data_IF_905418869553
#
_entry.id   IF_905418869553
#
_cell.length_a   1.000
_cell.length_b   1.000
_cell.length_c   1.000
_cell.angle_alpha   90.00
_cell.angle_beta   90.00
_cell.angle_gamma   90.00
#
_symmetry.space_group_name_H-M   'P 1'
#
loop_
_entity.id
_entity.type
_entity.pdbx_description
1 polymer ?
#
# COMPACT_ATOMS: atom_id res chain seq x y z
N UNK A 1 23.92 3.23 13.94
CA UNK A 1 23.47 1.92 13.12
C UNK A 1 22.05 2.01 12.37
N UNK A 2 21.58 2.10 10.92
CA UNK A 2 20.79 1.98 10.54
C UNK A 2 19.54 0.68 10.41
N UNK A 3 18.60 0.44 11.24
CA UNK A 3 17.87 -0.73 11.15
C UNK A 3 17.06 -0.48 9.62
N UNK A 4 16.63 -1.73 9.36
CA UNK A 4 16.01 -1.68 7.79
C UNK A 4 14.72 -3.40 8.02
N UNK A 5 13.73 -2.98 7.76
CA UNK A 5 12.76 -3.76 7.91
C UNK A 5 12.16 -3.99 6.23
N UNK A 6 12.80 -4.99 5.84
CA UNK A 6 12.37 -5.53 4.31
C UNK A 6 11.37 -6.38 4.21
N UNK A 7 10.15 -5.69 3.64
CA UNK A 7 9.05 -6.17 3.09
C UNK A 7 9.18 -7.37 1.75
N UNK A 8 10.26 -6.98 0.77
CA UNK A 8 10.09 -7.80 -0.45
C UNK A 8 10.33 -9.17 -0.34
N UNK A 9 11.18 -9.51 1.06
CA UNK A 9 11.42 -10.98 0.51
C UNK A 9 9.93 -11.59 1.08
N UNK A 10 8.72 -11.01 2.45
CA UNK A 10 7.66 -11.54 2.72
C UNK A 10 6.67 -12.30 1.45
N UNK A 11 6.93 -13.33 1.15
CA UNK A 11 6.25 -13.97 0.67
C UNK A 11 4.24 -14.21 1.04
N UNK A 12 4.00 -13.95 2.01
CA UNK A 12 2.64 -13.31 2.64
C UNK A 12 2.42 -12.03 1.89
N UNK A 13 2.75 -11.66 1.93
CA UNK A 13 2.09 -10.05 1.54
C UNK A 13 2.14 -9.82 -0.28
N UNK A 14 2.53 -11.16 -0.95
CA UNK A 14 2.26 -11.13 -2.07
C UNK A 14 0.27 -12.28 -2.06
N UNK A 15 -0.05 -11.98 -1.27
CA UNK A 15 -1.52 -12.91 -1.13
C UNK A 15 -2.47 -11.70 -1.22
N UNK A 16 -3.61 -11.93 -2.11
CA UNK A 16 -4.65 -10.79 -1.82
C UNK A 16 -4.91 -10.20 -0.49
N UNK A 17 -5.25 -11.64 0.26
CA UNK A 17 -5.87 -10.81 1.89
C UNK A 17 -5.17 -9.42 2.25
N UNK A 18 -4.03 -9.48 2.06
CA UNK A 18 -3.52 -8.30 2.53
C UNK A 18 -3.43 -6.91 1.89
N UNK A 19 -4.03 -6.93 0.81
CA UNK A 19 -4.22 -6.02 -0.07
C UNK A 19 -5.27 -5.48 -0.31
N UNK A 20 -6.00 -3.97 -0.30
CA UNK A 20 -7.18 -3.44 -0.74
C UNK A 20 -7.82 -4.26 -1.91
N UNK A 21 -8.96 -3.83 -2.36
CA UNK A 21 -10.00 -3.94 -3.32
C UNK A 21 -9.44 -3.78 -4.86
N UNK A 22 -8.59 -2.23 -4.79
CA UNK A 22 -8.12 -1.96 -5.95
C UNK A 22 -6.56 -2.60 -6.18
N UNK A 23 -6.51 -3.64 -5.41
CA UNK A 23 -4.91 -4.01 -5.28
C UNK A 23 -3.52 -3.47 -5.91
N UNK A 24 -3.68 -2.20 -4.85
CA UNK A 24 -2.37 -1.68 -4.89
C UNK A 24 -2.03 -0.96 -3.56
N UNK A 25 -2.88 -0.99 -2.57
CA UNK A 25 -2.66 -0.29 -1.60
C UNK A 25 -2.87 -1.58 -0.06
N UNK A 26 -2.21 -1.78 0.43
CA UNK A 26 -2.34 -2.55 1.73
C UNK A 26 -3.69 -2.34 2.74
N UNK A 27 -4.48 -3.04 2.65
CA UNK A 27 -5.39 -3.06 3.90
C UNK A 27 -5.12 -3.68 5.01
N UNK A 28 -5.69 -3.24 6.45
CA UNK A 28 -5.68 -2.93 7.51
C UNK A 28 -4.64 -4.23 8.33
N UNK A 29 -4.62 -5.55 7.62
CA UNK A 29 -4.00 -6.31 7.66
C UNK A 29 -2.51 -6.91 6.88
N UNK A 30 -2.40 -6.14 5.41
CA UNK A 30 -1.41 -5.88 5.06
C UNK A 30 -0.78 -4.57 6.21
N UNK A 31 -1.41 -3.73 6.54
CA UNK A 31 -0.13 -2.68 6.91
C UNK A 31 -0.03 -3.42 8.89
N UNK A 32 -0.79 -4.31 9.55
CA UNK A 32 -0.50 -5.09 10.48
C UNK A 32 1.00 -5.28 10.50
N UNK A 33 1.07 -6.35 9.06
CA UNK A 33 2.19 -6.98 8.71
C UNK A 33 3.54 -6.89 9.10
N UNK A 34 2.89 -5.42 8.05
CA UNK A 34 4.49 -4.51 8.05
C UNK A 34 4.71 -3.85 9.39
N UNK A 35 3.62 -3.42 10.32
CA UNK A 35 4.07 -3.33 11.82
C UNK A 35 4.86 -3.89 12.46
N UNK A 36 4.34 -5.36 12.05
CA UNK A 36 5.34 -6.36 13.02
C UNK A 36 6.32 -6.88 12.35
N UNK A 37 6.72 -6.94 11.34
CA UNK A 37 7.71 -6.90 10.32
C UNK A 37 9.07 -5.86 11.28
N UNK A 38 8.73 -4.36 11.12
CA UNK A 38 9.18 -3.21 11.72
C UNK A 38 9.77 -3.55 13.37
N UNK A 39 8.57 -3.99 14.42
CA UNK A 39 8.54 -4.31 15.74
C UNK A 39 9.76 -5.13 15.85
N UNK A 40 9.60 -6.03 15.17
CA UNK A 40 10.63 -7.29 14.81
C UNK A 40 12.09 -6.75 14.73
N UNK A 41 12.27 -6.62 13.46
CA UNK A 41 13.45 -5.51 13.33
C UNK A 41 13.81 -4.59 14.37
N UNK A 42 13.51 -3.81 14.60
CA UNK A 42 13.53 -3.08 16.55
C UNK A 42 13.63 -4.24 17.49
N UNK A 43 14.13 -5.40 17.43
CA UNK A 43 13.76 -6.19 18.31
C UNK A 43 13.22 -6.36 19.79
N UNK A 44 11.37 -5.93 19.18
CA UNK A 44 10.51 -5.90 20.18
C UNK A 44 9.85 -7.02 20.51
N UNK A 45 9.38 -7.25 21.51
CA UNK A 45 8.75 -8.58 21.98
C UNK A 45 7.34 -8.53 21.67
N UNK A 46 6.77 -9.10 20.76
CA UNK A 46 5.10 -9.24 20.34
C UNK A 46 4.73 -10.65 20.98
N UNK A 47 3.19 -10.29 21.36
CA UNK A 47 2.60 -11.76 21.39
C UNK A 47 2.76 -12.86 20.24
N UNK A 48 2.88 -14.15 20.73
CA UNK A 48 2.76 -15.49 20.19
C UNK A 48 1.31 -15.04 18.89
N UNK A 49 1.48 -15.25 17.45
CA UNK A 49 0.33 -14.94 16.84
C UNK A 49 0.49 -13.76 16.21
N UNK A 50 0.96 -12.74 16.71
CA UNK A 50 0.63 -11.61 16.25
C UNK A 50 1.30 -11.29 15.31
N UNK A 51 1.89 -11.76 14.11
CA UNK A 51 2.15 -11.70 12.81
C UNK A 51 1.37 -11.66 12.02
N UNK A 52 -0.16 -12.21 12.01
CA UNK A 52 -1.25 -12.19 11.48
C UNK A 52 -2.33 -11.86 12.01
N UNK A 53 -3.12 -11.07 11.73
CA UNK A 53 -4.51 -10.80 12.55
C UNK A 53 -5.19 -11.61 12.04
N UNK A 54 -6.30 -12.20 12.75
CA UNK A 54 -7.52 -13.14 12.71
C UNK A 54 -8.00 -13.31 10.88
N UNK A 55 -8.37 -14.09 10.40
CA UNK A 55 -8.82 -14.11 9.04
C UNK A 55 -10.69 -14.01 9.73
N UNK A 56 -10.78 -12.74 8.93
CA UNK A 56 -12.21 -12.55 8.33
C UNK A 56 -13.20 -12.80 7.04
N UNK A 57 -13.89 -13.14 7.01
CA UNK A 57 -15.03 -13.06 5.95
C UNK A 57 -15.01 -11.94 4.90
N UNK A 58 -14.06 -10.90 5.53
CA UNK A 58 -14.96 -9.58 5.02
C UNK A 58 -13.52 -9.55 3.60
N UNK A 59 -12.81 -10.17 3.90
CA UNK A 59 -11.74 -10.20 2.69
C UNK A 59 -12.07 -10.52 1.25
N UNK A 60 -13.34 -9.73 0.90
CA UNK A 60 -14.34 -9.67 -0.37
C UNK A 60 -13.06 -9.56 -1.51
N UNK A 61 -12.81 -10.53 -2.51
CA UNK A 61 -12.31 -10.12 -3.63
C UNK A 61 -13.08 -9.40 -4.83
N UNK A 62 -12.94 -8.14 -4.51
CA UNK A 62 -13.76 -8.01 -6.02
C UNK A 62 -13.38 -9.42 -7.72
N UNK A 63 -14.79 -9.35 -7.77
CA UNK A 63 -14.76 -10.07 -8.65
C UNK A 63 -13.92 -9.65 -10.15
N UNK A 64 -12.90 -9.96 -10.65
CA UNK A 64 -12.05 -9.86 -11.93
C UNK A 64 -12.35 -9.05 -13.11
N UNK A 65 -13.69 -8.92 -12.96
CA UNK A 65 -14.92 -8.15 -13.95
C UNK A 65 -15.25 -6.75 -13.51
N UNK A 66 -15.38 -6.68 -12.13
CA UNK A 66 -15.53 -5.26 -10.98
C UNK A 66 -14.30 -4.93 -10.70
N UNK A 67 -13.11 -5.48 -10.40
CA UNK A 67 -11.99 -4.88 -10.41
C UNK A 67 -11.80 -4.26 -12.06
N UNK A 68 -11.52 -4.87 -12.80
CA UNK A 68 -11.23 -4.05 -14.38
C UNK A 68 -12.51 -3.02 -14.78
N UNK A 69 -13.59 -2.64 -14.07
CA UNK A 69 -14.58 -1.96 -14.69
C UNK A 69 -13.83 -0.93 -13.89
N UNK A 70 -13.69 -1.23 -12.40
CA UNK A 70 -13.66 0.09 -11.18
C UNK A 70 -12.48 0.60 -11.36
N UNK A 71 -11.55 0.29 -11.33
CA UNK A 71 -9.94 -0.23 -11.10
C UNK A 71 -8.82 0.27 -12.18
N UNK A 72 -8.95 -0.67 -13.24
CA UNK A 72 -7.94 -0.69 -14.03
C UNK A 72 -8.72 0.23 -15.48
N UNK A 73 -9.39 -0.10 -16.08
CA UNK A 73 -10.85 0.58 -17.35
C UNK A 73 -10.39 2.38 -16.94
N UNK A 74 -10.84 3.00 -15.86
CA UNK A 74 -10.60 4.23 -16.30
C UNK A 74 -8.85 4.60 -16.24
N UNK A 75 -8.36 3.99 -15.74
CA UNK A 75 -6.64 4.11 -15.53
C UNK A 75 -6.11 3.88 -16.95
N UNK A 76 -6.47 3.10 -17.68
CA UNK A 76 -6.46 2.68 -19.20
C UNK A 76 -6.69 3.94 -20.26
N UNK A 77 -8.25 4.28 -19.91
CA UNK A 77 -8.53 5.32 -20.44
C UNK A 77 -7.75 6.56 -20.56
N UNK A 78 -7.20 6.82 -19.16
CA UNK A 78 -6.82 8.26 -19.15
C UNK A 78 -5.51 8.20 -19.71
N UNK A 79 -4.48 7.01 -19.92
CA UNK A 79 -3.50 6.66 -20.42
C UNK A 79 -3.54 6.70 -22.13
N UNK A 80 -4.46 6.14 -22.36
CA UNK A 80 -4.99 6.22 -23.97
C UNK A 80 -5.46 7.53 -24.10
N UNK A 81 -6.04 8.74 -23.34
CA UNK A 81 -6.04 9.86 -23.85
C UNK A 81 -5.27 10.65 -23.59
N UNK A 82 -4.05 10.71 -22.88
CA UNK A 82 -3.07 11.79 -22.18
C UNK A 82 -3.48 12.51 -20.87
N UNK A 83 -4.47 12.01 -20.57
CA UNK A 83 -5.03 12.40 -19.60
C UNK A 83 -4.16 12.94 -18.12
N UNK A 84 -4.13 13.19 -17.66
CA UNK A 84 -3.35 12.74 -15.74
C UNK A 84 -4.33 13.42 -14.62
N UNK A 85 -4.17 13.02 -13.89
CA UNK A 85 -4.33 13.34 -12.21
C UNK A 85 -3.55 14.63 -12.21
N UNK A 86 -2.67 15.15 -12.75
CA UNK A 86 -2.00 16.67 -12.24
C UNK A 86 -2.51 17.94 -13.77
N UNK A 87 -3.58 17.25 -14.63
CA UNK A 87 -4.17 18.18 -15.35
C UNK A 87 -4.93 19.42 -14.68
N UNK A 88 -4.66 20.41 -15.17
CA UNK A 88 -5.29 22.11 -14.76
C UNK A 88 -5.02 22.01 -13.04
N UNK A 89 -4.17 21.34 -12.73
CA UNK A 89 -3.42 21.59 -10.95
C UNK A 89 -2.12 22.66 -11.09
N UNK A 90 -2.61 23.61 -10.49
CA UNK A 90 -1.28 24.46 -10.25
C UNK A 90 -0.48 23.52 -8.98
N UNK A 91 1.16 23.85 -9.03
CA UNK A 91 1.74 23.26 -8.11
C UNK A 91 1.56 23.54 -7.11
N UNK A 92 1.67 23.01 -5.63
CA UNK A 92 1.43 23.15 -4.15
C UNK A 92 3.00 24.30 -4.08
N UNK A 93 4.09 23.59 -5.03
CA UNK A 93 5.51 24.50 -4.86
C UNK A 93 6.32 24.79 -5.92
N UNK A 94 5.86 25.90 -6.88
CA UNK A 94 5.93 26.88 -8.31
C UNK A 94 7.50 26.76 -8.34
N UNK A 95 8.46 26.75 -7.08
CA UNK A 95 9.43 27.08 -6.95
C UNK A 95 10.01 26.82 -5.63
N UNK A 96 11.74 26.86 -5.58
CA UNK A 96 11.98 26.30 -4.39
C UNK A 96 11.64 27.35 -3.38
N UNK A 97 12.28 26.30 -2.05
CA UNK A 97 11.72 26.53 -1.08
C UNK A 97 13.02 26.22 -0.33
N UNK A 98 13.72 26.84 0.54
CA UNK A 98 15.17 26.71 1.27
C UNK A 98 14.84 26.10 2.61
N UNK A 99 14.99 25.12 3.02
CA UNK A 99 15.08 24.59 4.58
C UNK A 99 16.28 24.88 5.12
N UNK A 100 15.88 25.77 5.97
CA UNK A 100 17.48 25.86 6.95
C UNK A 100 17.37 24.32 7.64
N UNK A 101 18.92 24.26 8.17
CA UNK A 101 18.82 23.47 9.27
C UNK A 101 17.87 23.41 10.80
N UNK A 102 17.95 23.10 11.03
CA UNK A 102 17.58 22.57 12.47
C UNK A 102 18.37 22.81 13.65
#
# INVERSE_FOLDING_TARGET
>A
DVIRALNWPDARLSQPRFWSEDRLHMNSRGHHRVAARVLDSLGERVPDGWWDLPESPEAARLARGEYLRDHLGPWVRRRLTGTSSGDGKEPKFPGWVEVPPA
#
